data_IF_926709937754
#
_entry.id   IF_926709937754
#
_cell.length_a   1.000
_cell.length_b   1.000
_cell.length_c   1.000
_cell.angle_alpha   90.00
_cell.angle_beta   90.00
_cell.angle_gamma   90.00
#
_symmetry.space_group_name_H-M   'P 1'
#
loop_
_entity.id
_entity.type
_entity.pdbx_description
1 polymer ?
#
# COMPACT_ATOMS: atom_id res chain seq x y z
N UNK A 1 5.63 22.57 44.59
CA UNK A 1 6.02 22.62 43.61
C UNK A 1 4.70 21.02 43.06
N UNK A 2 3.55 22.11 42.46
CA UNK A 2 2.47 21.09 42.02
C UNK A 2 2.69 20.65 40.29
N UNK A 3 3.54 18.96 40.39
CA UNK A 3 3.86 18.73 38.43
C UNK A 3 2.43 18.40 37.85
N UNK A 4 1.80 19.52 37.17
CA UNK A 4 1.04 19.06 36.10
C UNK A 4 1.68 17.91 35.11
N UNK A 5 1.27 16.85 35.30
CA UNK A 5 0.36 16.21 34.11
C UNK A 5 0.03 16.55 32.91
N UNK A 6 1.29 16.59 32.10
CA UNK A 6 0.34 16.56 30.53
C UNK A 6 -0.53 15.47 30.67
N UNK A 7 -1.78 15.41 29.85
CA UNK A 7 -2.77 14.38 29.83
C UNK A 7 -2.28 14.22 28.70
N UNK A 8 -1.15 13.47 28.47
CA UNK A 8 -1.28 12.79 27.23
C UNK A 8 -2.40 10.99 27.19
N UNK A 9 -2.55 11.02 25.67
CA UNK A 9 -3.38 9.78 25.74
C UNK A 9 -3.18 8.16 25.71
N UNK A 10 -3.53 7.54 26.70
CA UNK A 10 -3.09 6.21 27.66
C UNK A 10 -2.45 5.65 26.24
N UNK A 11 -0.94 4.95 26.37
CA UNK A 11 -0.20 4.13 25.43
C UNK A 11 -1.04 2.68 25.78
N UNK A 12 -1.66 2.56 24.64
CA UNK A 12 -2.72 0.99 24.69
C UNK A 12 -1.41 -0.13 24.89
N UNK A 13 -1.88 -1.42 25.77
CA UNK A 13 -0.99 -2.19 25.60
C UNK A 13 -0.94 -2.94 24.47
N UNK A 14 0.36 -3.85 24.77
CA UNK A 14 0.73 -4.34 23.12
C UNK A 14 -1.00 -5.42 23.14
N UNK A 15 -1.07 -6.14 23.63
CA UNK A 15 -1.73 -7.10 23.77
C UNK A 15 -3.30 -6.22 23.11
N UNK A 16 -3.93 -5.03 23.65
CA UNK A 16 -4.97 -4.62 23.26
C UNK A 16 -4.82 -3.80 21.74
N UNK A 17 -3.72 -3.42 21.08
CA UNK A 17 -3.25 -2.99 19.97
C UNK A 17 -3.40 -4.43 18.93
N UNK A 18 -2.58 -5.60 19.37
CA UNK A 18 -2.96 -6.70 18.57
C UNK A 18 -3.99 -6.95 18.15
N UNK A 19 -4.97 -7.50 19.78
CA UNK A 19 -6.41 -7.26 19.42
C UNK A 19 -7.62 -6.81 18.56
N UNK A 20 -7.00 -5.55 18.36
CA UNK A 20 -7.64 -4.40 17.74
C UNK A 20 -7.22 -5.07 16.25
N UNK A 21 -5.65 -5.40 15.94
CA UNK A 21 -5.34 -5.67 14.74
C UNK A 21 -6.09 -7.02 14.01
N UNK A 22 -6.05 -8.05 14.94
CA UNK A 22 -6.62 -9.25 14.74
C UNK A 22 -7.95 -9.00 13.87
N UNK A 23 -8.99 -8.30 15.24
CA UNK A 23 -10.62 -7.48 14.78
C UNK A 23 -10.71 -7.12 13.27
N UNK A 24 -9.72 -6.29 12.69
CA UNK A 24 -9.49 -5.57 11.57
C UNK A 24 -9.22 -6.21 10.65
N UNK A 25 -8.01 -7.27 10.48
CA UNK A 25 -7.76 -8.16 9.47
C UNK A 25 -9.02 -9.25 9.41
N UNK A 26 -9.96 -9.65 10.29
CA UNK A 26 -11.10 -10.49 10.20
C UNK A 26 -12.29 -9.59 9.77
N UNK A 27 -12.34 -8.45 10.02
CA UNK A 27 -13.35 -7.99 8.81
C UNK A 27 -12.91 -7.42 8.04
N UNK A 28 -12.06 -7.24 7.65
CA UNK A 28 -11.32 -6.94 6.15
C UNK A 28 -11.73 -8.49 5.49
N UNK A 29 -11.24 -9.63 5.99
CA UNK A 29 -11.48 -11.00 5.33
C UNK A 29 -13.01 -11.01 5.37
N UNK A 30 -13.58 -11.25 6.53
CA UNK A 30 -15.48 -11.09 6.03
C UNK A 30 -15.39 -10.92 5.12
N UNK A 31 -15.25 -9.09 4.53
CA UNK A 31 -15.63 -8.50 3.33
C UNK A 31 -15.19 -8.97 2.52
N UNK A 32 -14.15 -9.37 2.10
CA UNK A 32 -13.39 -10.04 0.97
C UNK A 32 -14.01 -11.25 0.41
N UNK A 33 -14.35 -12.22 1.60
CA UNK A 33 -14.87 -13.41 1.36
C UNK A 33 -16.62 -13.45 1.15
N UNK A 34 -17.02 -12.29 1.49
CA UNK A 34 -18.24 -12.52 0.85
C UNK A 34 -18.59 -11.76 -0.26
N UNK A 35 -17.74 -10.71 -0.74
CA UNK A 35 -17.55 -10.00 -2.38
C UNK A 35 -17.11 -11.45 -2.95
N UNK A 36 -15.73 -12.08 -2.42
CA UNK A 36 -15.67 -13.58 -3.56
C UNK A 36 -16.66 -14.50 -3.86
N UNK A 37 -17.71 -14.73 -2.69
CA UNK A 37 -18.71 -15.78 -2.72
C UNK A 37 -20.04 -15.17 -3.57
N UNK A 38 -20.01 -13.79 -3.08
CA UNK A 38 -20.91 -12.75 -4.50
C UNK A 38 -20.09 -13.22 -6.13
N UNK A 39 -19.28 -12.90 -6.44
CA UNK A 39 -18.86 -13.16 -7.53
C UNK A 39 -18.88 -14.45 -8.65
N UNK A 40 -18.85 -15.31 -7.35
CA UNK A 40 -18.90 -17.10 -7.53
C UNK A 40 -20.27 -16.83 -7.81
N UNK A 41 -21.40 -16.87 -6.73
CA UNK A 41 -22.62 -17.30 -7.71
C UNK A 41 -22.74 -16.28 -8.66
N UNK A 42 -22.94 -15.28 -9.19
CA UNK A 42 -23.07 -13.90 -10.17
C UNK A 42 -22.40 -14.74 -11.36
N UNK A 43 -21.39 -15.87 -11.52
CA UNK A 43 -20.58 -16.54 -12.63
C UNK A 43 -21.43 -17.55 -12.86
N UNK A 44 -21.92 -18.07 -12.25
CA UNK A 44 -22.50 -19.51 -12.04
C UNK A 44 -23.70 -19.66 -11.34
N UNK A 45 -25.28 -19.28 -12.20
CA UNK A 45 -25.99 -18.84 -10.91
C UNK A 45 -26.94 -20.15 -11.41
N UNK A 46 -26.79 -21.45 -11.68
CA UNK A 46 -27.11 -22.84 -12.23
C UNK A 46 -26.32 -23.93 -11.45
N UNK A 47 -25.08 -23.41 -10.64
CA UNK A 47 -24.87 -24.24 -10.02
C UNK A 47 -25.35 -24.36 -8.47
N UNK A 48 -25.39 -26.17 -7.97
CA UNK A 48 -25.60 -25.89 -6.75
C UNK A 48 -24.36 -25.83 -5.88
N UNK A 49 -24.92 -26.08 -4.51
CA UNK A 49 -24.13 -25.61 -3.31
C UNK A 49 -22.42 -26.80 -3.20
N UNK A 50 -22.52 -28.05 -3.70
CA UNK A 50 -21.75 -28.45 -4.48
C UNK A 50 -20.56 -28.79 -5.67
N UNK A 51 -21.50 -28.26 -6.42
CA UNK A 51 -20.63 -27.64 -7.64
C UNK A 51 -20.22 -26.20 -7.29
N UNK A 52 -20.44 -25.60 -6.47
CA UNK A 52 -19.62 -24.07 -6.57
C UNK A 52 -18.34 -24.97 -5.54
N UNK A 53 -18.84 -25.38 -4.43
CA UNK A 53 -17.63 -26.12 -3.54
C UNK A 53 -16.84 -26.70 -4.35
N UNK A 54 -16.83 -27.22 -5.66
CA UNK A 54 -15.94 -27.85 -6.47
C UNK A 54 -14.76 -26.75 -7.04
N UNK A 55 -15.76 -26.14 -7.43
CA UNK A 55 -15.25 -24.79 -8.56
C UNK A 55 -14.10 -23.65 -7.56
N UNK A 56 -15.16 -23.06 -5.85
CA UNK A 56 -13.97 -22.80 -5.33
C UNK A 56 -13.11 -23.80 -4.58
N UNK A 57 -12.83 -25.10 -4.81
CA UNK A 57 -11.56 -25.57 -4.12
C UNK A 57 -10.50 -25.90 -5.04
N UNK A 58 -11.02 -25.77 -6.37
CA UNK A 58 -10.17 -25.40 -7.31
C UNK A 58 -9.06 -24.10 -7.15
N UNK A 59 -10.05 -23.42 -7.54
CA UNK A 59 -9.49 -21.82 -7.58
C UNK A 59 -8.99 -21.40 -5.78
N UNK A 60 -8.86 -22.19 -5.00
CA UNK A 60 -8.66 -21.53 -3.74
C UNK A 60 -7.12 -22.01 -3.98
N UNK A 61 -7.26 -23.72 -4.54
CA UNK A 61 -5.65 -24.04 -4.67
C UNK A 61 -4.98 -24.07 -5.25
N UNK A 62 -5.31 -23.25 -6.39
CA UNK A 62 -4.44 -22.80 -7.30
C UNK A 62 -4.00 -21.23 -7.05
N UNK A 63 -4.72 -20.48 -6.11
CA UNK A 63 -4.55 -19.31 -5.08
C UNK A 63 -3.33 -19.52 -4.09
N UNK A 64 -3.38 -21.21 -3.72
CA UNK A 64 -2.53 -20.97 -2.48
C UNK A 64 -1.29 -21.10 -3.48
N UNK A 65 -1.30 -22.02 -4.44
CA UNK A 65 0.07 -22.30 -5.29
C UNK A 65 0.63 -20.97 -5.53
N UNK A 66 -0.09 -19.78 -6.19
CA UNK A 66 0.53 -18.92 -6.68
C UNK A 66 0.68 -17.99 -4.84
N UNK A 67 0.28 -18.06 -4.18
CA UNK A 67 0.86 -17.35 -2.31
C UNK A 67 2.03 -17.91 -2.44
N UNK A 68 2.56 -19.41 -2.33
CA UNK A 68 3.60 -20.09 -2.33
C UNK A 68 4.76 -19.40 -3.16
N UNK A 69 4.56 -19.43 -4.00
CA UNK A 69 5.55 -18.63 -5.42
C UNK A 69 5.83 -17.39 -5.09
N UNK A 70 4.49 -16.33 -5.17
CA UNK A 70 4.78 -15.03 -4.42
C UNK A 70 5.88 -15.12 -3.06
N UNK A 71 5.51 -16.00 -2.33
CA UNK A 71 6.52 -15.75 -1.17
C UNK A 71 7.90 -15.94 -1.33
N UNK A 72 8.44 -16.60 -2.27
CA UNK A 72 9.38 -17.23 -2.89
C UNK A 72 10.04 -16.37 -3.42
N UNK A 73 9.06 -15.64 -4.58
CA UNK A 73 9.50 -14.12 -5.17
C UNK A 73 9.93 -12.81 -3.97
N UNK A 74 9.33 -12.59 -3.41
CA UNK A 74 9.37 -11.52 -2.09
C UNK A 74 10.60 -11.84 -1.07
N UNK A 75 11.02 -13.10 -1.10
CA UNK A 75 12.23 -13.56 -0.50
C UNK A 75 13.41 -13.57 -1.28
N UNK A 76 13.49 -13.82 -2.11
CA UNK A 76 14.51 -13.51 -3.27
C UNK A 76 14.77 -11.92 -3.94
N UNK A 77 13.82 -11.12 -3.88
CA UNK A 77 13.54 -10.06 -4.22
C UNK A 77 14.26 -9.13 -2.87
N UNK A 78 14.41 -9.49 -1.52
CA UNK A 78 14.88 -8.67 -0.18
C UNK A 78 16.54 -9.00 -0.39
N UNK A 79 17.19 -10.69 -0.77
CA UNK A 79 18.53 -10.88 -1.76
C UNK A 79 18.59 -9.50 -2.75
N UNK A 80 17.93 -9.76 -3.90
CA UNK A 80 18.30 -8.93 -5.00
C UNK A 80 18.48 -7.33 -4.72
N UNK A 81 17.57 -6.76 -3.75
CA UNK A 81 17.42 -5.13 -2.92
C UNK A 81 18.54 -5.50 -1.40
N UNK A 82 19.00 -6.31 -1.63
CA UNK A 82 20.32 -6.13 -0.37
C UNK A 82 21.33 -5.60 -0.82
N UNK A 83 22.31 -4.79 -0.30
CA UNK A 83 23.88 -3.99 -0.60
C UNK A 83 24.51 -5.41 -0.06
N UNK A 84 24.20 -6.44 0.48
CA UNK A 84 25.26 -7.39 0.56
C UNK A 84 24.45 -8.89 -0.41
N UNK A 85 24.14 -9.44 -1.34
CA UNK A 85 23.09 -10.30 -1.75
C UNK A 85 23.34 -11.74 -0.80
N UNK A 86 24.99 -12.12 -1.35
CA UNK A 86 25.53 -13.23 -0.77
C UNK A 86 24.66 -12.91 0.78
N UNK A 87 25.20 -12.02 1.95
CA UNK A 87 24.57 -12.64 3.33
C UNK A 87 23.26 -12.52 3.34
N UNK A 88 22.55 -11.59 2.33
CA UNK A 88 20.82 -11.81 2.90
C UNK A 88 20.41 -13.10 1.92
N UNK A 89 20.94 -14.07 0.87
CA UNK A 89 20.73 -14.93 0.90
C UNK A 89 20.77 -15.96 1.86
N UNK A 90 21.68 -16.54 2.65
CA UNK A 90 22.15 -17.14 3.55
C UNK A 90 21.15 -16.87 4.59
N UNK A 91 20.72 -15.68 5.09
CA UNK A 91 19.42 -15.68 5.78
C UNK A 91 18.10 -15.84 5.53
N UNK A 92 18.14 -15.99 4.12
CA UNK A 92 16.87 -16.21 3.80
C UNK A 92 16.51 -17.96 3.31
N UNK A 93 17.67 -18.43 2.93
CA UNK A 93 17.41 -19.41 1.93
C UNK A 93 16.76 -21.13 2.11
N UNK A 94 17.49 -20.99 3.75
CA UNK A 94 16.32 -22.07 4.66
C UNK A 94 14.41 -21.85 4.39
N UNK A 95 14.22 -20.41 4.60
CA UNK A 95 12.88 -19.98 4.20
C UNK A 95 12.59 -20.28 2.84
N UNK A 96 13.14 -19.78 1.90
CA UNK A 96 12.83 -20.24 0.16
C UNK A 96 12.84 -22.06 0.38
N UNK A 97 13.81 -22.78 0.71
CA UNK A 97 13.72 -24.20 0.38
C UNK A 97 12.46 -24.40 1.65
N UNK A 98 11.86 -24.51 2.36
CA UNK A 98 10.63 -24.69 3.07
C UNK A 98 9.72 -24.44 2.21
N UNK A 99 9.17 -23.12 1.63
CA UNK A 99 8.49 -22.78 0.49
C UNK A 99 8.02 -23.93 -0.57
N UNK A 100 9.70 -24.31 -1.04
CA UNK A 100 10.17 -25.06 -2.25
C UNK A 100 9.00 -26.80 -1.87
N UNK A 101 9.68 -26.59 -0.79
CA UNK A 101 9.14 -28.07 0.07
C UNK A 101 7.17 -28.55 0.00
N UNK A 102 7.01 -26.96 0.30
CA UNK A 102 5.78 -26.86 0.60
C UNK A 102 4.68 -26.90 -0.65
N UNK A 103 5.70 -26.65 -1.74
CA UNK A 103 4.84 -26.64 -3.31
C UNK A 103 4.82 -28.01 -3.99
N UNK A 104 6.75 -28.65 -3.41
CA UNK A 104 6.79 -30.34 -3.96
C UNK A 104 5.83 -31.06 -3.14
N UNK A 105 5.24 -30.72 -1.80
CA UNK A 105 4.58 -31.41 -0.81
C UNK A 105 3.03 -31.61 -1.65
N UNK A 106 2.61 -30.22 -1.86
CA UNK A 106 1.42 -29.88 -2.57
C UNK A 106 1.13 -30.18 -3.90
N UNK A 107 1.89 -30.98 -4.84
CA UNK A 107 1.99 -31.29 -6.11
C UNK A 107 1.74 -32.63 -6.12
N UNK A 108 2.92 -33.38 -5.10
CA UNK A 108 2.74 -34.94 -5.15
C UNK A 108 1.29 -35.23 -4.37
N UNK A 109 0.55 -34.59 -3.74
CA UNK A 109 -0.55 -34.65 -2.76
C UNK A 109 -1.81 -34.72 -4.32
N UNK A 110 -1.87 -33.42 -4.53
CA UNK A 110 -2.97 -33.34 -6.29
C UNK A 110 -2.83 -34.74 -7.22
N UNK A 111 -1.27 -34.87 -7.26
CA UNK A 111 -0.96 -36.38 -8.28
C UNK A 111 -1.49 -37.36 -7.70
N UNK A 112 -1.31 -37.36 -6.59
CA UNK A 112 -1.71 -38.99 -5.80
C UNK A 112 -3.11 -39.11 -5.39
N UNK A 113 -3.76 -38.03 -5.43
CA UNK A 113 -5.44 -38.12 -4.96
C UNK A 113 -5.77 -37.92 -6.66
N UNK A 114 -5.20 -37.88 -7.98
CA UNK A 114 -5.57 -38.45 -8.96
C UNK A 114 -5.59 -40.16 -9.55
N UNK A 115 -7.07 -40.61 -9.94
CA UNK A 115 -7.16 -41.77 -10.59
C UNK A 115 -5.66 -42.49 -10.75
N UNK A 116 -5.00 -43.14 -11.04
CA UNK A 116 -3.85 -43.68 -11.56
C UNK A 116 -3.50 -43.71 -13.14
N UNK A 117 -3.20 -42.64 -13.72
CA UNK A 117 -2.40 -42.53 -14.92
C UNK A 117 -0.99 -42.93 -15.20
N UNK A 118 -0.80 -43.72 -16.07
CA UNK A 118 0.36 -44.04 -16.12
C UNK A 118 1.78 -42.86 -16.41
N UNK A 119 2.94 -42.65 -15.42
CA UNK A 119 3.64 -41.63 -15.70
C UNK A 119 4.44 -41.54 -16.79
N UNK A 120 4.28 -40.01 -17.68
CA UNK A 120 5.69 -40.00 -18.26
C UNK A 120 6.67 -39.05 -17.77
N UNK A 121 7.64 -39.93 -16.98
CA UNK A 121 8.68 -38.59 -16.43
C UNK A 121 9.02 -38.29 -17.40
N UNK A 122 8.53 -37.29 -17.92
CA UNK A 122 9.38 -36.07 -18.77
C UNK A 122 10.44 -35.62 -17.79
N UNK A 123 11.46 -36.17 -17.81
CA UNK A 123 13.09 -35.60 -17.34
C UNK A 123 13.05 -33.83 -18.15
N UNK A 124 12.39 -32.87 -17.55
CA UNK A 124 13.36 -31.72 -17.98
C UNK A 124 13.97 -30.96 -16.99
N UNK A 125 15.73 -31.10 -17.84
CA UNK A 125 16.24 -30.18 -17.14
C UNK A 125 16.18 -28.62 -17.26
N UNK A 126 14.68 -28.27 -16.65
CA UNK A 126 14.46 -27.11 -17.71
C UNK A 126 15.44 -25.90 -16.92
N UNK A 127 15.39 -25.75 -15.61
CA UNK A 127 16.77 -24.37 -15.29
C UNK A 127 17.89 -24.63 -15.57
N UNK A 128 18.55 -25.67 -15.98
CA UNK A 128 19.89 -25.81 -16.72
C UNK A 128 19.82 -25.52 -17.80
N UNK A 129 19.03 -25.98 -18.86
CA UNK A 129 18.54 -25.60 -20.65
C UNK A 129 18.37 -24.49 -20.82
N UNK A 130 17.55 -23.81 -19.65
CA UNK A 130 17.29 -22.75 -19.92
C UNK A 130 18.56 -21.75 -19.69
N UNK A 131 19.30 -21.59 -18.30
CA UNK A 131 20.28 -21.12 -17.78
C UNK A 131 21.00 -21.01 -18.87
N UNK A 132 21.84 -22.19 -19.41
CA UNK A 132 22.44 -22.40 -20.45
C UNK A 132 22.56 -21.54 -22.26
N UNK A 133 21.20 -21.96 -22.14
CA UNK A 133 20.54 -20.83 -23.12
C UNK A 133 20.79 -19.65 -23.43
N UNK A 134 20.66 -19.51 -21.79
CA UNK A 134 20.74 -17.49 -21.80
C UNK A 134 21.95 -17.43 -21.44
N UNK A 135 23.05 -17.97 -21.14
CA UNK A 135 24.49 -17.63 -21.22
C UNK A 135 24.69 -17.79 -22.52
N UNK A 136 24.52 -18.80 -23.45
CA UNK A 136 24.84 -18.77 -24.68
C UNK A 136 24.37 -17.33 -25.70
N UNK A 137 23.42 -16.83 -25.16
CA UNK A 137 22.64 -15.74 -25.93
C UNK A 137 23.49 -14.43 -25.43
N UNK A 138 23.88 -14.58 -24.20
CA UNK A 138 24.40 -13.16 -23.88
C UNK A 138 25.56 -13.25 -24.47
N UNK A 139 26.09 -14.08 -25.45
CA UNK A 139 27.84 -13.86 -26.01
C UNK A 139 27.09 -13.75 -27.27
N UNK A 140 26.63 -13.75 -28.07
CA UNK A 140 25.84 -13.33 -29.23
C UNK A 140 24.75 -12.34 -29.24
N UNK A 141 24.45 -10.92 -29.40
CA UNK A 141 23.36 -10.09 -28.75
C UNK A 141 22.42 -10.25 -29.89
N UNK A 142 21.51 -10.96 -29.25
CA UNK A 142 20.25 -11.77 -29.36
C UNK A 142 19.25 -10.73 -27.90
N UNK A 143 18.40 -9.69 -28.13
CA UNK A 143 17.92 -9.20 -27.59
C UNK A 143 16.82 -10.01 -26.36
N UNK A 144 17.06 -9.38 -25.02
CA UNK A 144 16.25 -10.25 -24.24
C UNK A 144 14.53 -10.36 -24.12
N UNK A 145 13.99 -10.15 -25.54
CA UNK A 145 13.05 -10.34 -26.26
C UNK A 145 12.82 -11.58 -26.58
N UNK A 146 13.90 -11.96 -26.90
CA UNK A 146 13.59 -13.68 -27.86
C UNK A 146 14.07 -14.36 -26.84
N UNK A 147 14.93 -14.58 -25.92
CA UNK A 147 14.54 -15.29 -24.57
C UNK A 147 13.11 -15.43 -24.07
N UNK A 148 12.48 -14.12 -23.70
CA UNK A 148 11.19 -14.16 -23.09
C UNK A 148 10.22 -14.91 -24.33
N UNK A 149 10.48 -14.25 -25.66
CA UNK A 149 9.54 -15.21 -26.34
C UNK A 149 9.66 -16.73 -26.86
N UNK A 150 11.21 -17.43 -26.61
CA UNK A 150 11.34 -18.48 -26.55
C UNK A 150 10.86 -19.59 -25.40
N UNK A 151 10.44 -18.78 -24.03
CA UNK A 151 10.40 -19.52 -22.94
C UNK A 151 9.00 -19.32 -23.15
N UNK A 152 7.86 -18.24 -23.47
CA UNK A 152 7.04 -17.94 -23.54
C UNK A 152 6.29 -18.95 -24.41
N UNK A 153 6.80 -18.80 -26.06
CA UNK A 153 6.32 -19.65 -26.74
C UNK A 153 6.28 -21.84 -26.45
N UNK A 154 7.46 -21.79 -25.61
CA UNK A 154 8.01 -22.95 -24.64
C UNK A 154 6.79 -23.65 -23.69
N UNK A 155 6.79 -22.43 -23.16
CA UNK A 155 5.45 -23.01 -21.89
C UNK A 155 4.13 -22.71 -22.70
N UNK A 156 3.86 -21.83 -23.77
CA UNK A 156 2.53 -21.70 -24.27
C UNK A 156 2.29 -23.52 -25.11
N UNK A 157 3.14 -24.00 -25.96
CA UNK A 157 3.10 -24.82 -26.41
C UNK A 157 3.39 -26.63 -25.34
N UNK A 158 3.70 -26.50 -24.26
CA UNK A 158 3.80 -27.12 -23.43
C UNK A 158 2.88 -27.73 -22.34
N UNK A 159 2.40 -26.00 -21.60
CA UNK A 159 1.60 -26.02 -20.96
C UNK A 159 0.39 -25.54 -21.08
N UNK A 160 0.03 -24.89 -22.50
CA UNK A 160 -1.42 -24.86 -22.92
C UNK A 160 -1.92 -25.93 -23.71
N UNK A 161 -0.89 -27.27 -23.93
CA UNK A 161 -1.92 -28.36 -24.33
C UNK A 161 -2.13 -29.34 -23.13
N UNK A 162 -1.68 -29.43 -22.04
CA UNK A 162 -1.77 -30.62 -20.81
C UNK A 162 -3.09 -30.16 -19.94
N UNK A 163 -4.04 -31.23 -19.93
CA UNK A 163 -4.86 -31.05 -18.91
C UNK A 163 -4.41 -31.43 -17.50
N UNK A 164 -5.14 -31.02 -16.54
CA UNK A 164 -4.90 -31.89 -15.13
C UNK A 164 -3.48 -32.39 -14.74
N UNK A 165 -3.32 -33.52 -14.93
CA UNK A 165 -2.61 -34.12 -13.95
C UNK A 165 -1.28 -34.06 -15.07
N UNK A 166 -1.17 -33.55 -16.13
CA UNK A 166 -0.12 -33.12 -17.11
C UNK A 166 0.34 -31.57 -16.38
N UNK A 167 -0.17 -30.91 -16.20
CA UNK A 167 0.24 -29.89 -15.23
C UNK A 167 0.74 -29.71 -14.51
N UNK A 168 0.11 -30.59 -13.12
CA UNK A 168 0.79 -30.87 -11.76
C UNK A 168 1.86 -31.31 -12.27
N UNK A 169 1.94 -32.30 -12.53
CA UNK A 169 3.41 -33.13 -13.30
C UNK A 169 4.54 -32.49 -13.79
N UNK A 170 4.09 -31.83 -14.58
CA UNK A 170 5.31 -30.46 -15.03
C UNK A 170 5.58 -29.53 -14.28
N UNK A 171 4.89 -29.01 -13.02
CA UNK A 171 4.98 -28.18 -11.63
C UNK A 171 5.73 -28.36 -10.97
N UNK A 172 5.86 -30.33 -10.58
CA UNK A 172 6.11 -30.86 -9.70
C UNK A 172 8.09 -30.83 -9.84
N UNK A 173 7.97 -31.23 -11.57
CA UNK A 173 8.93 -31.36 -12.37
C UNK A 173 9.88 -30.06 -11.57
N UNK A 174 9.48 -28.93 -12.41
CA UNK A 174 10.04 -27.35 -12.31
C UNK A 174 9.95 -27.35 -11.01
N UNK A 175 9.57 -27.30 -10.01
CA UNK A 175 9.86 -27.15 -8.47
C UNK A 175 10.93 -27.93 -7.72
N UNK A 176 10.94 -29.34 -8.25
CA UNK A 176 12.21 -30.06 -8.51
C UNK A 176 13.43 -29.99 -8.59
N UNK A 177 13.29 -28.81 -9.85
CA UNK A 177 14.62 -28.82 -10.55
C UNK A 177 15.08 -27.04 -9.76
N UNK A 178 14.22 -26.32 -9.52
CA UNK A 178 14.32 -25.11 -9.00
C UNK A 178 14.89 -25.55 -7.32
N UNK A 179 14.53 -26.39 -6.69
CA UNK A 179 15.49 -26.79 -5.60
C UNK A 179 16.45 -27.32 -5.59
N UNK A 180 16.48 -28.24 -6.64
CA UNK A 180 18.23 -28.56 -7.40
C UNK A 180 18.97 -27.31 -7.67
N UNK A 181 18.58 -26.39 -8.24
CA UNK A 181 19.01 -25.06 -8.60
C UNK A 181 19.56 -24.72 -7.62
N UNK A 182 18.58 -24.30 -6.13
CA UNK A 182 19.08 -24.02 -4.88
C UNK A 182 20.25 -24.63 -4.36
N UNK A 183 19.90 -25.90 -4.04
CA UNK A 183 21.29 -26.98 -3.61
C UNK A 183 22.54 -26.21 -4.05
N UNK A 184 22.84 -26.12 -5.87
CA UNK A 184 24.01 -25.96 -6.23
C UNK A 184 24.58 -24.50 -6.24
N UNK A 185 23.47 -23.24 -6.14
CA UNK A 185 23.96 -22.38 -5.71
C UNK A 185 24.26 -22.08 -4.64
N UNK A 186 24.09 -23.13 -3.38
CA UNK A 186 24.46 -22.59 -1.94
C UNK A 186 25.86 -24.03 -2.09
N UNK A 187 26.22 -25.04 -2.76
CA UNK A 187 27.04 -25.67 -2.92
C UNK A 187 28.22 -24.76 -3.48
N UNK A 188 28.19 -23.91 -5.03
CA UNK A 188 28.96 -23.24 -5.29
C UNK A 188 29.30 -22.11 -4.40
N UNK A 189 28.73 -21.48 -3.24
CA UNK A 189 28.81 -20.62 -2.00
C UNK A 189 29.98 -21.09 -1.13
N UNK A 190 29.56 -22.55 -0.50
CA UNK A 190 30.20 -23.21 0.27
C UNK A 190 31.37 -23.73 -0.33
N UNK A 191 31.51 -23.97 -1.23
CA UNK A 191 32.93 -24.57 -1.56
C UNK A 191 34.03 -23.44 -2.87
N UNK A 192 34.93 -22.62 -2.57
CA UNK A 192 35.39 -22.01 -3.25
C UNK A 192 36.54 -23.30 -4.38
N UNK A 193 34.97 -23.52 -5.39
CA UNK A 193 35.70 -24.96 -6.37
C UNK A 193 35.77 -24.20 -7.47
N UNK A 194 37.43 -24.60 -6.93
CA UNK A 194 38.41 -24.08 -8.37
C UNK A 194 37.79 -24.55 -9.86
N UNK A 195 36.71 -25.40 -9.86
CA UNK A 195 35.86 -25.70 -11.30
C UNK A 195 35.14 -25.14 -12.25
N UNK A 196 34.72 -24.12 -11.26
CA UNK A 196 33.54 -23.45 -11.93
C UNK A 196 34.21 -21.80 -12.31
N UNK A 197 35.23 -21.16 -11.15
CA UNK A 197 36.01 -19.91 -10.68
C UNK A 197 36.66 -19.71 -12.34
N UNK A 198 36.52 -20.07 -13.20
CA UNK A 198 37.41 -19.90 -14.76
C UNK A 198 36.62 -18.94 -15.20
N UNK A 199 34.80 -18.49 -15.10
CA UNK A 199 34.25 -17.43 -16.07
C UNK A 199 33.53 -16.50 -15.07
N UNK A 200 33.83 -16.35 -14.07
CA UNK A 200 33.19 -15.02 -13.19
C UNK A 200 33.61 -14.19 -12.19
N UNK A 201 34.62 -13.56 -12.35
CA UNK A 201 35.75 -12.64 -11.13
C UNK A 201 35.19 -12.04 -10.19
N UNK A 202 33.92 -12.33 -9.41
CA UNK A 202 33.05 -12.25 -8.30
C UNK A 202 31.89 -12.99 -8.24
N UNK A 203 31.84 -13.63 -6.94
CA UNK A 203 30.74 -14.28 -6.46
C UNK A 203 29.30 -13.98 -6.19
N UNK A 204 29.59 -12.71 -5.64
CA UNK A 204 28.75 -12.31 -5.23
C UNK A 204 27.70 -11.43 -6.74
N UNK A 205 28.87 -11.41 -7.78
CA UNK A 205 28.02 -10.84 -9.26
C UNK A 205 27.19 -12.26 -9.83
N UNK A 206 27.67 -13.29 -9.43
CA UNK A 206 26.48 -14.58 -9.69
C UNK A 206 25.70 -15.24 -9.12
N UNK A 207 25.62 -14.89 -7.78
CA UNK A 207 24.87 -15.11 -7.33
C UNK A 207 23.43 -14.36 -7.46
N UNK A 208 23.44 -13.09 -7.98
CA UNK A 208 22.74 -11.87 -8.22
C UNK A 208 22.08 -12.19 -9.34
N UNK A 209 22.96 -12.38 -10.43
CA UNK A 209 22.36 -13.05 -11.48
C UNK A 209 21.40 -14.27 -11.44
N UNK A 210 21.89 -15.39 -10.45
CA UNK A 210 21.25 -16.21 -10.39
C UNK A 210 19.85 -15.85 -9.68
N UNK A 211 19.74 -14.98 -9.06
CA UNK A 211 18.85 -14.60 -8.33
C UNK A 211 17.48 -13.94 -8.95
N UNK A 212 18.25 -13.35 -10.16
CA UNK A 212 17.58 -12.59 -11.06
C UNK A 212 16.60 -13.51 -11.74
N UNK A 213 17.36 -14.69 -12.58
CA UNK A 213 17.10 -15.44 -13.40
C UNK A 213 15.91 -16.51 -13.01
N UNK A 214 16.10 -16.79 -11.65
CA UNK A 214 15.35 -17.58 -11.12
C UNK A 214 13.63 -17.00 -10.66
N UNK A 215 13.66 -15.70 -10.06
CA UNK A 215 12.65 -14.60 -9.99
C UNK A 215 12.04 -14.65 -11.46
N UNK A 216 12.73 -14.18 -12.42
CA UNK A 216 12.09 -13.76 -14.01
C UNK A 216 11.17 -15.63 -13.78
N UNK A 217 11.85 -16.87 -14.18
CA UNK A 217 11.00 -18.10 -14.06
C UNK A 217 9.78 -18.03 -13.04
N UNK A 218 9.75 -17.93 -11.89
CA UNK A 218 8.57 -17.35 -11.18
C UNK A 218 7.78 -16.82 -11.43
N UNK A 219 8.17 -15.60 -11.56
CA UNK A 219 7.30 -14.50 -12.61
C UNK A 219 6.23 -14.83 -14.12
N UNK A 220 6.81 -15.58 -14.02
CA UNK A 220 5.88 -16.79 -15.70
C UNK A 220 5.51 -17.60 -15.35
N UNK A 221 5.41 -18.47 -13.96
CA UNK A 221 4.65 -19.62 -13.49
C UNK A 221 3.46 -18.91 -12.79
N UNK A 222 4.20 -17.72 -11.86
CA UNK A 222 3.12 -16.95 -11.25
C UNK A 222 1.48 -16.63 -12.47
N UNK A 223 2.23 -15.98 -13.47
CA UNK A 223 1.48 -15.20 -14.31
C UNK A 223 0.67 -16.82 -15.08
N UNK A 224 1.00 -17.63 -15.14
CA UNK A 224 0.66 -19.17 -16.18
C UNK A 224 -0.61 -19.24 -14.92
N UNK A 225 -0.03 -19.70 -13.52
CA UNK A 225 -1.46 -19.30 -12.91
C UNK A 225 -2.28 -18.86 -12.63
N UNK A 226 -2.66 -17.37 -12.56
CA UNK A 226 -3.09 -16.38 -12.76
C UNK A 226 -4.10 -16.70 -14.31
N UNK A 227 -3.34 -17.28 -15.37
CA UNK A 227 -4.67 -16.94 -16.86
C UNK A 227 -5.19 -17.94 -16.78
N UNK A 228 -4.19 -19.25 -16.89
CA UNK A 228 -4.92 -20.72 -16.91
C UNK A 228 -5.45 -21.06 -15.70
N UNK A 229 -5.36 -21.15 -14.67
CA UNK A 229 -5.71 -22.26 -13.51
C UNK A 229 -6.90 -20.98 -12.66
N UNK A 230 -6.44 -19.37 -12.75
CA UNK A 230 -7.38 -18.96 -11.75
C UNK A 230 -8.64 -18.18 -12.64
N UNK A 231 -7.98 -17.22 -13.63
CA UNK A 231 -8.40 -16.68 -14.85
C UNK A 231 -10.07 -16.95 -15.01
N UNK A 232 -9.45 -18.72 -15.75
CA UNK A 232 -10.27 -19.67 -16.33
C UNK A 232 -11.66 -19.97 -15.63
N UNK A 233 -11.52 -19.50 -14.72
CA UNK A 233 -12.40 -19.97 -13.61
C UNK A 233 -13.16 -19.06 -12.72
N UNK A 234 -12.84 -18.02 -12.66
CA UNK A 234 -12.78 -16.56 -12.09
C UNK A 234 -12.59 -15.12 -12.84
N UNK A 235 -12.78 -15.00 -14.54
CA UNK A 235 -12.27 -14.10 -14.88
C UNK A 235 -11.78 -12.35 -14.33
N UNK A 236 -11.06 -12.08 -14.10
CA UNK A 236 -10.68 -10.44 -13.42
C UNK A 236 -11.77 -9.60 -14.32
N UNK A 237 -12.22 -8.00 -13.58
CA UNK A 237 -12.74 -7.19 -13.67
C UNK A 237 -12.09 -6.34 -14.87
N UNK A 238 -12.20 -5.79 -15.72
CA UNK A 238 -11.18 -5.01 -16.49
C UNK A 238 -10.99 -4.03 -16.15
N UNK A 239 -9.84 -3.40 -15.19
CA UNK A 239 -8.99 -2.49 -14.86
C UNK A 239 -9.24 -1.04 -15.77
N UNK A 240 -10.44 -0.14 -15.10
CA UNK A 240 -10.73 1.04 -15.66
C UNK A 240 -9.42 1.83 -15.81
N UNK A 241 -8.07 1.93 -14.86
CA UNK A 241 -7.50 2.88 -14.19
C UNK A 241 -6.24 2.42 -15.09
N UNK A 242 -5.15 2.55 -15.84
CA UNK A 242 -3.88 2.63 -15.99
C UNK A 242 -3.15 2.60 -14.50
N UNK A 243 -2.69 0.85 -14.00
CA UNK A 243 -2.29 1.20 -12.67
C UNK A 243 -0.97 -0.55 -12.37
N UNK A 244 -0.35 -0.63 -11.03
CA UNK A 244 -0.37 -2.11 -11.11
C UNK A 244 -1.61 -2.77 -11.15
N UNK A 245 -1.27 -4.33 -11.60
CA UNK A 245 -2.52 -4.99 -12.12
C UNK A 245 -2.58 -6.02 -10.78
N UNK A 246 -3.98 -5.45 -10.17
CA UNK A 246 -4.43 -5.74 -9.42
C UNK A 246 -4.73 -7.66 -9.19
N UNK A 247 -4.35 -7.95 -7.86
CA UNK A 247 -3.96 -9.71 -7.66
C UNK A 247 -5.73 -9.93 -7.96
N UNK A 248 -5.89 -10.92 -9.03
CA UNK A 248 -7.02 -11.87 -8.38
C UNK A 248 -7.65 -11.74 -7.28
N UNK A 249 -9.22 -11.75 -7.02
CA UNK A 249 -9.34 -11.65 -5.44
C UNK A 249 -9.60 -13.14 -4.50
N UNK A 250 -9.32 -13.96 -5.09
CA UNK A 250 -9.28 -15.25 -4.53
C UNK A 250 -7.69 -15.45 -3.97
N UNK A 251 -6.69 -14.41 -4.46
CA UNK A 251 -5.30 -14.65 -3.79
C UNK A 251 -5.08 -13.53 -2.93
N UNK A 252 -5.93 -12.63 -3.51
CA UNK A 252 -6.23 -11.24 -2.27
C UNK A 252 -6.96 -12.04 -0.87
N UNK A 253 -7.88 -12.46 -1.14
CA UNK A 253 -8.25 -13.93 0.17
C UNK A 253 -7.49 -14.53 0.58
N UNK A 254 -6.61 -15.55 -0.08
CA UNK A 254 -5.93 -16.19 0.92
C UNK A 254 -4.38 -15.24 1.45
N UNK A 255 -4.48 -14.18 1.24
CA UNK A 255 -3.16 -13.45 1.78
C UNK A 255 -4.14 -12.62 3.01
N UNK A 256 -5.36 -12.40 3.07
CA UNK A 256 -5.85 -11.72 4.10
C UNK A 256 -5.86 -12.95 5.03
N UNK A 257 -6.55 -13.97 4.86
CA UNK A 257 -6.77 -14.87 5.55
C UNK A 257 -5.05 -15.34 6.46
N UNK A 258 -4.15 -15.35 5.83
CA UNK A 258 -3.05 -15.40 6.22
C UNK A 258 -2.41 -14.21 7.17
N UNK A 259 -2.67 -12.88 6.52
CA UNK A 259 -2.15 -12.12 7.50
C UNK A 259 -3.08 -12.07 8.96
N UNK A 260 -4.50 -12.22 9.07
CA UNK A 260 -4.98 -12.89 10.08
C UNK A 260 -4.55 -13.57 11.16
N UNK A 261 -4.25 -14.75 10.27
CA UNK A 261 -3.82 -15.90 10.96
C UNK A 261 -2.47 -15.37 11.81
N UNK A 262 -1.41 -14.95 11.46
CA UNK A 262 -0.01 -14.57 11.80
C UNK A 262 0.12 -13.40 12.35
N UNK A 263 -0.96 -12.13 12.54
CA UNK A 263 -1.42 -10.99 13.44
C UNK A 263 -2.40 -12.13 14.69
N UNK A 264 -3.01 -13.51 14.32
CA UNK A 264 -3.67 -13.89 15.46
C UNK A 264 -2.51 -15.03 16.01
N UNK A 265 -1.78 -15.10 15.76
CA UNK A 265 -0.26 -15.81 16.57
C UNK A 265 0.41 -15.11 17.31
N UNK A 266 1.08 -13.86 16.59
CA UNK A 266 1.22 -12.75 17.58
C UNK A 266 0.64 -12.43 18.67
N UNK A 267 -0.81 -12.38 18.47
CA UNK A 267 -1.86 -12.00 19.48
C UNK A 267 -1.48 -12.96 20.37
N UNK A 268 -2.03 -14.21 20.20
CA UNK A 268 -1.50 -15.65 21.09
C UNK A 268 -0.36 -15.34 22.19
N UNK A 269 0.90 -15.37 21.79
CA UNK A 269 2.12 -15.16 21.89
C UNK A 269 2.13 -14.07 22.89
N UNK A 270 1.84 -12.52 22.83
CA UNK A 270 1.65 -11.27 23.43
C UNK A 270 0.29 -11.99 24.84
N UNK A 271 -0.56 -12.43 24.75
CA UNK A 271 -0.97 -12.98 25.41
C UNK A 271 -0.69 -14.25 26.80
N UNK A 272 -0.03 -14.61 26.36
CA UNK A 272 0.87 -15.98 26.97
C UNK A 272 1.97 -15.44 27.83
N UNK A 273 2.63 -14.02 26.81
CA UNK A 273 3.88 -13.21 27.47
C UNK A 273 3.43 -12.46 28.59
N UNK A 274 2.29 -12.23 28.64
CA UNK A 274 1.57 -11.17 29.79
C UNK A 274 0.20 -11.86 31.06
N UNK A 275 0.63 -13.51 30.81
CA UNK A 275 -0.59 -14.24 31.37
C UNK A 275 -1.71 -14.27 31.18
N UNK A 276 -2.33 -13.48 30.08
CA UNK A 276 -3.47 -13.15 30.05
C UNK A 276 -4.00 -14.92 29.25
N UNK A 277 -5.18 -14.75 29.32
CA UNK A 277 -5.88 -15.89 28.67
C UNK A 277 -6.39 -15.37 26.57
N UNK A 278 -5.68 -15.88 25.71
CA UNK A 278 -6.41 -15.24 24.78
C UNK A 278 -7.60 -15.61 24.04
N UNK A 279 -8.45 -15.04 23.45
CA UNK A 279 -9.53 -15.52 23.15
C UNK A 279 -9.65 -15.14 21.59
N UNK A 280 -10.65 -16.02 21.42
CA UNK A 280 -10.62 -16.70 19.80
C UNK A 280 -11.05 -15.50 19.00
N UNK A 281 -11.01 -15.48 17.65
CA UNK A 281 -10.93 -14.50 16.67
C UNK A 281 -12.10 -14.21 16.57
N UNK A 282 -13.32 -14.91 16.78
CA UNK A 282 -14.65 -14.49 16.65
C UNK A 282 -15.19 -13.86 17.48
N UNK A 283 -14.51 -14.67 18.96
CA UNK A 283 -14.61 -13.51 20.10
C UNK A 283 -14.43 -12.65 20.68
N UNK A 284 -12.79 -12.09 19.92
CA UNK A 284 -12.85 -10.69 19.82
C UNK A 284 -13.68 -9.77 18.77
N UNK A 285 -13.78 -9.87 17.58
CA UNK A 285 -14.73 -9.68 16.70
C UNK A 285 -16.04 -8.73 17.27
N UNK A 286 -16.52 -10.10 18.23
CA UNK A 286 -18.13 -10.18 19.12
C UNK A 286 -17.97 -8.95 20.02
N UNK A 287 -16.85 -8.85 20.59
CA UNK A 287 -16.90 -7.99 21.71
C UNK A 287 -16.75 -6.61 21.10
N UNK A 288 -15.69 -6.60 19.93
CA UNK A 288 -15.54 -4.90 19.59
C UNK A 288 -16.61 -4.36 18.74
N UNK A 289 -17.51 -5.43 18.00
CA UNK A 289 -19.14 -5.26 17.87
C UNK A 289 -19.66 -4.59 18.73
N UNK A 290 -20.22 -5.16 19.80
CA UNK A 290 -21.14 -4.90 21.15
C UNK A 290 -20.44 -3.75 21.68
N UNK A 291 -18.93 -3.67 21.76
CA UNK A 291 -18.36 -2.16 22.21
C UNK A 291 -19.03 -0.80 21.42
N UNK A 292 -18.69 -1.24 19.79
CA UNK A 292 -19.40 0.05 19.17
C UNK A 292 -20.94 0.18 19.05
N UNK A 293 -21.43 -1.16 19.49
CA UNK A 293 -23.21 -0.77 19.57
C UNK A 293 -23.24 0.34 20.61
N UNK A 294 -22.32 -0.20 21.90
CA UNK A 294 -22.75 0.31 23.24
C UNK A 294 -22.21 2.25 22.85
N UNK A 295 -21.33 2.26 22.34
CA UNK A 295 -20.36 3.62 22.15
C UNK A 295 -21.45 4.25 20.92
N UNK A 296 -22.21 3.64 20.36
CA UNK A 296 -23.22 4.41 19.39
C UNK A 296 -24.80 4.78 20.12
N UNK A 297 -24.72 3.92 20.77
CA UNK A 297 -25.99 4.40 22.00
C UNK A 297 -25.19 5.10 22.80
N UNK A 298 -24.08 5.53 23.50
CA UNK A 298 -23.63 6.48 24.07
C UNK A 298 -23.52 7.37 23.47
N UNK A 299 -23.38 7.71 21.97
CA UNK A 299 -22.81 9.21 21.35
C UNK A 299 -24.16 9.80 21.12
N UNK A 300 -25.34 9.57 21.98
CA UNK A 300 -26.35 10.87 22.03
C UNK A 300 -25.75 11.59 23.32
N UNK A 301 -24.69 11.71 24.23
CA UNK A 301 -23.98 12.02 25.56
C UNK A 301 -22.50 12.66 25.05
N UNK A 302 -22.41 13.41 23.37
CA UNK A 302 -21.30 13.77 23.03
C UNK A 302 -21.64 14.95 22.16
N UNK A 303 -20.54 15.84 22.05
CA UNK A 303 -20.95 16.77 21.02
C UNK A 303 -21.48 16.52 19.67
N UNK A 304 -22.49 17.20 19.74
CA UNK A 304 -23.39 17.15 18.32
C UNK A 304 -22.16 17.11 16.72
N UNK A 305 -22.31 15.97 16.01
CA UNK A 305 -21.79 15.84 14.78
C UNK A 305 -22.28 17.26 14.52
N UNK A 306 -20.97 17.79 13.82
CA UNK A 306 -20.76 18.90 12.99
C UNK A 306 -21.48 19.26 11.88
N UNK A 307 -22.09 20.07 11.45
CA UNK A 307 -23.29 20.17 10.58
C UNK A 307 -22.60 20.15 9.47
N UNK A 308 -22.92 19.91 8.04
CA UNK A 308 -21.84 19.74 6.36
C UNK A 308 -21.64 21.38 6.16
N UNK A 309 -22.30 22.24 6.77
CA UNK A 309 -22.71 23.92 6.55
C UNK A 309 -21.90 24.14 7.50
N UNK A 310 -21.42 23.85 8.91
CA UNK A 310 -20.49 24.29 9.77
C UNK A 310 -18.60 23.91 9.22
N UNK A 311 -18.86 22.56 8.35
CA UNK A 311 -17.53 21.70 8.07
C UNK A 311 -16.83 22.93 6.95
N UNK A 312 -18.23 23.01 6.31
CA UNK A 312 -17.72 23.75 5.06
C UNK A 312 -16.88 25.07 5.37
N UNK A 313 -17.88 25.98 6.55
CA UNK A 313 -17.23 26.93 7.14
C UNK A 313 -15.98 27.23 7.44
N UNK A 314 -16.07 26.14 8.39
CA UNK A 314 -14.45 25.38 8.80
C UNK A 314 -13.01 25.54 7.78
N UNK A 315 -13.23 24.98 6.47
CA UNK A 315 -13.01 24.67 6.01
C UNK A 315 -12.43 26.24 5.08
N UNK A 316 -13.13 26.80 4.67
CA UNK A 316 -12.86 28.31 4.32
C UNK A 316 -12.27 29.05 5.71
N UNK A 317 -12.63 29.43 6.40
CA UNK A 317 -11.63 29.95 7.36
C UNK A 317 -10.10 29.62 7.25
N UNK A 318 -9.71 27.81 7.25
CA UNK A 318 -8.98 27.59 7.45
C UNK A 318 -7.87 28.12 6.27
N UNK A 319 -8.44 27.81 5.16
CA UNK A 319 -7.72 28.37 4.05
C UNK A 319 -7.70 29.72 3.44
N UNK A 320 -7.92 30.45 4.08
CA UNK A 320 -8.28 32.09 3.90
C UNK A 320 -7.07 32.55 4.72
N UNK A 321 -6.78 31.39 6.28
CA UNK A 321 -5.71 31.48 7.21
C UNK A 321 -4.17 31.26 6.45
N UNK A 322 -4.47 29.98 5.68
CA UNK A 322 -3.57 29.64 4.59
C UNK A 322 -2.99 30.61 3.37
N UNK A 323 -4.15 30.57 3.16
CA UNK A 323 -3.67 31.99 1.43
C UNK A 323 -3.03 33.47 2.30
N UNK A 324 -3.65 33.92 3.20
CA UNK A 324 -2.58 35.09 3.96
C UNK A 324 -1.34 34.78 4.45
N UNK A 325 -0.87 33.35 4.97
CA UNK A 325 0.55 32.72 5.31
C UNK A 325 1.16 33.15 4.08
N UNK A 326 0.70 32.19 3.24
CA UNK A 326 1.50 32.24 1.87
C UNK A 326 1.81 33.61 1.34
N UNK A 327 0.69 34.65 0.87
CA UNK A 327 0.63 35.79 0.70
C UNK A 327 1.83 36.74 1.20
N UNK A 328 2.00 36.83 2.54
CA UNK A 328 2.28 37.31 3.77
C UNK A 328 4.55 36.59 3.45
N UNK A 329 4.22 35.73 2.70
CA UNK A 329 5.76 34.61 2.84
C UNK A 329 6.42 35.33 1.09
N UNK A 330 5.29 35.17 0.32
CA UNK A 330 5.49 35.93 -1.03
C UNK A 330 6.00 37.46 -1.01
N UNK A 331 5.43 38.63 -0.67
CA UNK A 331 5.54 39.53 -0.12
C UNK A 331 7.12 39.94 0.80
N UNK A 332 7.08 39.35 1.47
CA UNK A 332 8.91 39.07 2.18
C UNK A 332 9.78 38.95 1.60
N UNK A 333 9.54 37.44 0.25
CA UNK A 333 10.62 36.81 -0.59
C UNK A 333 10.83 38.34 -1.50
N UNK A 334 9.85 39.11 -2.22
CA UNK A 334 9.78 40.09 -2.71
C UNK A 334 10.26 41.11 -2.25
N UNK A 335 10.31 41.51 -1.29
CA UNK A 335 10.92 42.63 -0.84
C UNK A 335 12.91 42.65 -0.49
N UNK A 336 12.50 41.11 0.04
CA UNK A 336 14.16 40.82 0.09
C UNK A 336 14.83 40.59 -1.40
N UNK A 337 14.48 40.01 -2.45
CA UNK A 337 14.51 40.26 -3.76
C UNK A 337 15.03 41.75 -4.08
N UNK A 338 13.99 43.05 -3.71
CA UNK A 338 14.31 44.36 -4.04
C UNK A 338 15.04 45.62 -3.38
N UNK A 339 15.62 44.12 -2.11
CA UNK A 339 16.88 45.19 -1.31
C UNK A 339 18.29 45.07 -2.17
N UNK A 340 18.17 43.62 -2.27
CA UNK A 340 19.46 42.90 -3.53
C UNK A 340 19.51 43.70 -4.81
N UNK A 341 18.65 44.18 -5.24
CA UNK A 341 18.68 44.87 -6.29
C UNK A 341 18.88 46.45 -6.45
N UNK A 342 18.78 47.11 -5.31
CA UNK A 342 19.39 48.68 -5.21
C UNK A 342 20.64 48.66 -4.80
N UNK A 343 21.54 47.50 -4.52
CA UNK A 343 23.30 47.45 -4.21
C UNK A 343 24.00 46.70 -5.36
N UNK A 344 23.43 46.76 -6.87
CA UNK A 344 24.74 46.26 -7.74
C UNK A 344 25.21 47.25 -8.68
N UNK A 345 25.85 48.40 -8.02
CA UNK A 345 27.12 49.06 -9.05
C UNK A 345 28.23 48.07 -8.91
N UNK A 346 28.68 47.70 -9.64
CA UNK A 346 30.24 47.28 -10.26
C UNK A 346 30.69 46.24 -9.22
N UNK A 347 31.00 45.20 -10.64
CA UNK A 347 32.29 44.44 -10.65
C UNK A 347 32.23 42.74 -10.37
N UNK A 348 32.25 42.05 -11.63
CA UNK A 348 33.57 41.12 -12.05
C UNK A 348 33.52 39.87 -11.45
N UNK A 349 33.31 38.62 -12.18
CA UNK A 349 34.29 37.23 -11.92
C UNK A 349 33.98 36.28 -11.06
N UNK A 350 33.14 35.35 -11.82
CA UNK A 350 34.03 34.08 -12.05
C UNK A 350 34.05 32.90 -10.98
N UNK A 351 33.25 32.11 -11.26
CA UNK A 351 33.14 30.54 -10.23
C UNK A 351 32.60 29.47 -10.91
N UNK A 352 32.89 28.97 -11.74
CA UNK A 352 32.05 27.87 -12.72
C UNK A 352 31.96 26.27 -11.99
N UNK A 353 30.28 26.39 -11.27
CA UNK A 353 30.33 25.00 -10.31
C UNK A 353 29.22 24.04 -11.25
N UNK A 354 29.84 23.33 -12.06
CA UNK A 354 29.51 21.62 -12.73
C UNK A 354 28.11 21.46 -12.24
N UNK A 355 27.72 21.15 -13.25
CA UNK A 355 25.93 20.64 -13.60
C UNK A 355 26.09 19.36 -12.94
N UNK A 356 25.27 18.96 -12.04
CA UNK A 356 24.56 17.95 -11.57
C UNK A 356 23.42 17.38 -12.03
N UNK A 357 22.66 17.11 -12.78
CA UNK A 357 21.56 16.67 -13.48
C UNK A 357 20.41 16.42 -12.10
N UNK A 358 19.95 17.29 -11.87
CA UNK A 358 18.85 16.79 -10.45
C UNK A 358 17.79 16.37 -11.17
N UNK A 359 17.38 15.43 -10.82
CA UNK A 359 16.24 14.24 -11.23
C UNK A 359 14.96 15.35 -10.97
N UNK A 360 14.41 15.46 -12.18
CA UNK A 360 13.05 15.94 -12.49
C UNK A 360 12.14 15.47 -11.73
N UNK A 361 11.95 15.72 -10.33
CA UNK A 361 10.61 15.35 -9.68
C UNK A 361 9.65 16.34 -10.27
N UNK A 362 8.44 15.94 -10.15
CA UNK A 362 6.96 16.53 -10.64
C UNK A 362 7.49 18.11 -10.24
N UNK A 363 6.74 18.93 -11.55
CA UNK A 363 7.09 20.62 -11.22
C UNK A 363 6.23 21.45 -10.62
N UNK A 364 7.18 21.55 -9.11
CA UNK A 364 6.66 22.52 -8.09
C UNK A 364 5.72 23.25 -8.13
N UNK A 365 4.56 23.61 -8.57
CA UNK A 365 4.15 24.92 -8.69
C UNK A 365 4.42 26.13 -8.25
N UNK A 366 4.70 27.31 -8.87
CA UNK A 366 5.32 28.34 -8.20
C UNK A 366 4.36 28.92 -6.88
N UNK A 367 4.88 29.53 -5.99
CA UNK A 367 4.16 29.95 -5.53
C UNK A 367 2.61 31.01 -5.44
N UNK A 368 2.90 31.56 -6.45
CA UNK A 368 1.79 32.22 -7.17
C UNK A 368 0.89 31.53 -7.50
N UNK A 369 1.19 30.37 -7.63
CA UNK A 369 0.20 29.01 -9.00
C UNK A 369 -0.55 28.72 -7.37
N UNK A 370 0.66 28.33 -6.49
CA UNK A 370 -0.03 27.70 -5.15
C UNK A 370 -0.85 28.71 -4.58
N UNK A 371 -1.00 30.20 -4.74
CA UNK A 371 -2.14 30.82 -3.94
C UNK A 371 -3.48 30.81 -4.90
N UNK A 372 -3.02 30.98 -5.94
CA UNK A 372 -4.31 30.97 -6.98
C UNK A 372 -5.14 29.41 -6.60
N UNK A 373 -4.55 28.40 -6.97
CA UNK A 373 -5.25 27.06 -6.29
C UNK A 373 -5.32 27.02 -4.92
N UNK A 374 -5.24 27.41 -4.30
CA UNK A 374 -6.08 27.36 -3.14
C UNK A 374 -6.87 28.61 -2.89
N UNK A 375 -7.12 29.95 -3.32
CA UNK A 375 -8.32 30.89 -3.82
C UNK A 375 -9.31 30.05 -4.63
N UNK A 376 -9.03 29.41 -5.82
CA UNK A 376 -9.83 28.66 -6.36
C UNK A 376 -10.91 27.59 -5.63
N UNK A 377 -10.40 27.05 -4.77
CA UNK A 377 -10.73 26.10 -3.70
C UNK A 377 -11.64 26.72 -2.56
N UNK A 378 -11.12 27.85 -2.44
CA UNK A 378 -11.66 28.78 -1.35
C UNK A 378 -13.39 29.09 -2.00
N UNK A 379 -13.40 29.73 -3.04
CA UNK A 379 -14.14 30.09 -4.08
C UNK A 379 -15.24 28.96 -4.14
N UNK A 380 -14.84 27.62 -4.67
CA UNK A 380 -15.72 26.62 -4.91
C UNK A 380 -16.66 26.29 -3.32
N UNK A 381 -15.73 26.18 -2.37
CA UNK A 381 -15.60 26.16 -0.88
C UNK A 381 -17.69 27.25 -0.51
N UNK A 382 -16.88 28.49 -0.97
CA UNK A 382 -17.59 29.50 -0.37
C UNK A 382 -19.16 29.31 -1.62
N UNK A 383 -18.92 28.91 -3.08
CA UNK A 383 -20.50 28.49 -3.56
C UNK A 383 -21.02 27.49 -2.61
N UNK A 384 -20.17 26.78 -2.69
CA UNK A 384 -21.33 25.19 -1.63
C UNK A 384 -21.65 26.13 -0.94
N UNK A 385 -21.41 26.57 0.21
CA UNK A 385 -21.72 27.19 1.35
C UNK A 385 -23.08 27.86 0.78
N UNK A 386 -23.43 29.43 -0.01
CA UNK A 386 -24.30 29.88 -0.79
C UNK A 386 -25.12 29.12 -1.27
N UNK A 387 -24.79 28.23 -2.14
CA UNK A 387 -26.11 26.61 -2.56
C UNK A 387 -26.88 26.30 -1.24
N UNK A 388 -26.00 25.74 -0.46
CA UNK A 388 -26.92 25.69 0.96
C UNK A 388 -27.36 26.17 1.64
N UNK A 389 -27.33 27.59 1.84
CA UNK A 389 -28.04 28.67 2.37
C UNK A 389 -29.50 28.83 1.68
N UNK A 390 -28.86 28.80 0.38
CA UNK A 390 -30.50 29.42 -0.74
C UNK A 390 -31.36 28.37 -0.48
N UNK A 391 -30.82 26.65 -0.43
CA UNK A 391 -31.76 25.31 -0.42
C UNK A 391 -32.62 25.66 0.82
N UNK A 392 -32.28 25.86 2.38
CA UNK A 392 -32.87 25.88 3.50
C UNK A 392 -34.18 27.22 3.51
N UNK A 393 -35.10 26.84 3.79
CA UNK A 393 -36.29 27.66 4.10
C UNK A 393 -36.34 28.75 5.10
N UNK A 394 -36.47 30.16 4.17
CA UNK A 394 -36.48 31.46 4.90
C UNK A 394 -36.24 31.64 6.40
N UNK A 395 -37.94 31.26 7.00
CA UNK A 395 -37.96 31.08 8.86
C UNK A 395 -36.29 30.59 9.63
N UNK A 396 -35.94 29.03 8.72
CA UNK A 396 -34.46 28.54 9.31
C UNK A 396 -33.40 29.08 9.08
N UNK A 397 -33.15 29.90 7.57
CA UNK A 397 -32.09 30.79 7.16
C UNK A 397 -31.56 31.77 8.15
N UNK A 398 -32.43 32.63 8.48
CA UNK A 398 -31.43 33.23 9.70
C UNK A 398 -31.34 32.98 10.86
N UNK A 399 -31.76 31.87 11.02
CA UNK A 399 -31.44 31.19 12.12
C UNK A 399 -29.99 30.38 12.17
N UNK A 400 -29.76 29.63 10.90
CA UNK A 400 -28.75 29.46 10.61
C UNK A 400 -27.42 29.90 10.32
N UNK A 401 -27.72 31.42 9.79
CA UNK A 401 -27.00 31.99 9.14
C UNK A 401 -26.18 32.85 10.57
N UNK A 402 -27.37 32.96 11.41
CA UNK A 402 -26.85 33.78 12.94
C UNK A 402 -25.87 33.15 13.84
N UNK A 403 -26.23 31.47 13.81
CA UNK A 403 -25.34 30.35 14.42
C UNK A 403 -24.07 29.94 13.46
N UNK A 404 -24.17 30.62 12.27
CA UNK A 404 -22.53 30.66 11.72
C UNK A 404 -21.50 31.59 12.32
N UNK A 405 -22.48 32.87 11.88
CA UNK A 405 -21.38 33.92 12.13
C UNK A 405 -21.28 33.94 13.51
N UNK A 406 -22.36 33.46 14.80
CA UNK A 406 -21.68 33.38 16.48
C UNK A 406 -20.56 32.40 16.24
N UNK A 407 -20.79 31.11 15.32
CA UNK A 407 -19.16 30.04 15.32
C UNK A 407 -18.21 30.66 14.99
N UNK A 408 -18.19 31.67 13.37
CA UNK A 408 -16.86 32.33 13.30
C UNK A 408 -16.42 33.06 14.32
N UNK A 409 -17.25 34.23 14.90
CA UNK A 409 -16.79 35.28 15.78
C UNK A 409 -16.45 34.28 17.03
N UNK A 410 -16.66 33.45 17.58
CA UNK A 410 -15.93 32.35 18.46
C UNK A 410 -14.08 31.55 17.92
N UNK A 411 -14.63 31.61 16.57
CA UNK A 411 -13.43 30.81 16.23
C UNK A 411 -12.39 32.04 16.26
N UNK A 412 -12.42 33.32 15.58
CA UNK A 412 -11.54 34.23 15.41
C UNK A 412 -11.63 34.60 16.75
N UNK A 413 -11.90 35.04 17.75
CA UNK A 413 -12.16 35.31 19.16
C UNK A 413 -10.75 34.47 19.62
N UNK A 414 -10.69 33.03 19.33
CA UNK A 414 -9.86 32.19 20.06
C UNK A 414 -8.71 32.21 19.29
N UNK A 415 -8.52 32.63 17.72
CA UNK A 415 -7.19 32.60 17.12
C UNK A 415 -7.00 34.26 17.64
N UNK A 416 -7.24 35.01 17.50
CA UNK A 416 -6.88 36.43 18.29
C UNK A 416 -6.29 36.14 19.36
N UNK A 417 -7.01 35.57 20.28
CA UNK A 417 -5.96 35.73 21.76
C UNK A 417 -5.12 34.69 21.92
N UNK A 418 -4.93 33.37 20.78
CA UNK A 418 -3.46 32.32 20.63
C UNK A 418 -2.84 33.56 20.19
N UNK A 419 -2.67 34.37 18.98
CA UNK A 419 -2.05 35.12 18.36
C UNK A 419 -1.27 36.26 19.33
N UNK A 420 -1.81 36.98 20.31
CA UNK A 420 -1.91 37.72 21.25
C UNK A 420 -0.72 36.72 22.49
N UNK A 421 -1.34 36.06 22.70
CA UNK A 421 -0.27 35.26 23.83
C UNK A 421 1.02 34.76 22.72
N UNK A 422 1.39 34.56 21.23
CA UNK A 422 2.42 34.34 20.46
C UNK A 422 3.32 35.89 20.75
N UNK A 423 2.68 36.39 20.15
CA UNK A 423 3.41 37.83 20.41
C UNK A 423 3.66 38.93 21.35
N UNK A 424 2.66 38.27 22.42
CA UNK A 424 3.80 38.77 23.77
C UNK A 424 4.95 37.88 24.45
N UNK A 425 5.09 37.24 23.62
CA UNK A 425 6.12 36.36 23.78
C UNK A 425 7.60 36.75 22.74
N UNK A 426 7.39 36.74 21.94
CA UNK A 426 8.50 37.09 20.38
C UNK A 426 6.79 37.96 19.86
N UNK A 427 7.88 39.26 19.40
CA UNK A 427 7.79 39.56 17.89
C UNK A 427 7.73 39.18 16.89
N UNK A 428 6.37 38.76 15.80
CA UNK A 428 6.27 38.02 14.54
C UNK A 428 5.86 39.05 13.52
N UNK A 429 5.93 39.48 12.57
CA UNK A 429 5.81 40.57 11.92
C UNK A 429 4.29 39.84 11.00
N UNK A 430 4.52 38.63 10.95
CA UNK A 430 3.56 37.36 9.92
C UNK A 430 2.42 37.50 11.51
N UNK A 431 2.47 36.83 12.55
CA UNK A 431 1.51 37.28 13.83
C UNK A 431 0.68 38.23 13.40
N UNK A 432 0.97 39.72 13.78
CA UNK A 432 1.03 40.64 13.54
C UNK A 432 -0.02 40.94 12.61
N UNK A 433 0.63 40.76 11.48
CA UNK A 433 -0.59 40.71 9.86
C UNK A 433 -1.32 39.63 10.72
N UNK A 434 -1.60 38.05 10.83
CA UNK A 434 -2.81 37.72 11.08
C UNK A 434 -3.71 37.78 11.64
N UNK A 435 -3.42 38.36 12.92
CA UNK A 435 -4.18 39.24 14.11
C UNK A 435 -5.09 40.05 13.46
N UNK A 436 -4.40 40.91 12.84
CA UNK A 436 -4.87 42.42 12.03
C UNK A 436 -6.12 42.15 11.26
N UNK A 437 -6.13 40.98 10.36
CA UNK A 437 -6.81 40.51 9.74
C UNK A 437 -8.01 39.72 10.51
N UNK A 438 -7.24 38.67 11.02
CA UNK A 438 -8.51 38.18 12.04
C UNK A 438 -9.37 39.54 12.79
N UNK A 439 -9.04 40.37 13.66
CA UNK A 439 -9.74 41.50 14.26
C UNK A 439 -11.08 42.21 13.38
N UNK A 440 -9.68 42.59 11.80
CA UNK A 440 -10.99 43.18 10.77
C UNK A 440 -12.48 42.72 10.75
N UNK A 441 -11.49 41.31 10.31
CA UNK A 441 -13.10 40.58 9.82
C UNK A 441 -13.82 39.80 11.11
N UNK A 442 -13.70 39.35 12.29
CA UNK A 442 -14.24 39.86 13.11
C UNK A 442 -15.51 41.05 14.07
N UNK A 443 -14.68 42.25 13.48
CA UNK A 443 -15.83 42.76 13.64
C UNK A 443 -16.98 43.61 12.47
N UNK A 444 -16.45 43.31 11.39
CA UNK A 444 -17.44 42.81 10.09
C UNK A 444 -18.52 41.83 10.60
N UNK A 445 -18.10 40.84 11.51
CA UNK A 445 -19.40 39.56 11.41
C UNK A 445 -19.63 40.06 13.04
N UNK A 446 -19.31 40.53 13.66
CA UNK A 446 -19.78 41.69 14.53
C UNK A 446 -21.29 42.46 14.23
N UNK A 447 -20.59 43.51 13.80
CA UNK A 447 -21.55 44.38 13.06
C UNK A 447 -22.62 43.42 12.17
N UNK A 448 -22.36 42.70 11.55
CA UNK A 448 -23.69 41.88 11.08
C UNK A 448 -24.29 40.98 11.45
N UNK A 449 -23.92 40.62 13.06
CA UNK A 449 -24.94 39.74 13.97
C UNK A 449 -25.55 40.71 14.82
N UNK A 450 -25.52 42.12 14.33
CA UNK A 450 -25.99 42.99 15.49
C UNK A 450 -27.21 43.77 14.68
N UNK A 451 -27.09 43.36 13.36
CA UNK A 451 -27.93 43.68 11.75
C UNK A 451 -29.29 42.81 11.83
N UNK A 452 -29.06 41.62 12.03
CA UNK A 452 -29.72 40.72 11.96
C UNK A 452 -30.08 39.68 13.29
#
# INVERSE_FOLDING_TARGET
MMNTHQRGRPTLSPVVKLAKHVVKDYQDYVSLNLRYQAQLRQLYPEHNAEQLALINADIISASEEYKIWSSIDNLMLSAQRHSNPTQQWHSIQEKVLDNVQQLISLYQLRIRSLPAQPRSILVCDFADQLWIHEQAVTQKEISQTLVSQTVTSWLESTLVKATGFQQDDWFYTVTENFKSSIRELNGALLNDSKSLNHFWSDDTSFVLERIKHQRKVIRLLMLHIIDNKIDSLLPRQAQSSAGRPTLPLPVQLMRQEQALQDTYLEYRQACHAHNQPALSIETLAAKALEKNSKATTQTKAGRKPMSELQKLVNQSLVLEDQILCQEYQLKERTIDCSKLKSNQSSDVESGSAIDKPVKRGRPTLSPQDQIARLKAKLDNINQAIEQLKSKTKSANADTIERNILKYQSLWLTNKIAHADRILAKQESPLELARRRKWAQKLLTIRSTLSKI
#
